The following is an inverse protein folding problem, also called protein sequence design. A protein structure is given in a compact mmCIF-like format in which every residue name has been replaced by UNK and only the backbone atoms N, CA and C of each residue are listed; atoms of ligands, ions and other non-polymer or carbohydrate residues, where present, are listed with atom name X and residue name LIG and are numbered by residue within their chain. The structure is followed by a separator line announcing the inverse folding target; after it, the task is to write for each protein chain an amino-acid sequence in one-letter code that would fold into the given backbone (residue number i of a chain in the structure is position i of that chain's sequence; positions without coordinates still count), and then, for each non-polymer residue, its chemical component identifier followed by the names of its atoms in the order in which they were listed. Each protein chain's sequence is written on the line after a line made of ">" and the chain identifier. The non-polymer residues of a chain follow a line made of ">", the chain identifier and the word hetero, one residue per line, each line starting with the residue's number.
data_IF_881160062607
#
_entry.id   IF_881160062607
#
_cell.length_a   1.000
_cell.length_b   1.000
_cell.length_c   1.000
_cell.angle_alpha   90.00
_cell.angle_beta   90.00
_cell.angle_gamma   90.00
#
_symmetry.space_group_name_H-M   'P 1'
#
loop_
_entity.id
_entity.type
_entity.pdbx_description
1 polymer ?
#
# COMPACT_ATOMS: atom_id res chain seq x y z
N UNK A 1 23.43 -57.61 -33.44
CA UNK A 1 22.61 -56.60 -33.30
C UNK A 1 23.34 -55.36 -33.88
N UNK A 2 22.56 -55.10 -34.91
CA UNK A 2 23.05 -53.90 -36.06
C UNK A 2 22.83 -52.63 -35.70
N UNK A 3 23.76 -51.80 -35.67
CA UNK A 3 23.17 -50.62 -35.60
C UNK A 3 22.51 -49.59 -36.48
N UNK A 4 21.12 -49.47 -37.31
CA UNK A 4 21.31 -48.97 -38.32
C UNK A 4 20.96 -47.69 -38.13
N UNK A 5 21.91 -46.86 -38.40
CA UNK A 5 22.11 -45.59 -37.95
C UNK A 5 21.71 -44.69 -39.32
N UNK A 6 20.47 -44.25 -39.52
CA UNK A 6 20.16 -43.02 -40.72
C UNK A 6 20.97 -42.29 -40.86
N UNK A 7 21.88 -42.46 -41.78
CA UNK A 7 23.01 -40.87 -42.07
C UNK A 7 22.30 -39.61 -42.40
N UNK A 8 20.58 -39.14 -42.23
CA UNK A 8 20.22 -38.33 -42.31
C UNK A 8 19.07 -37.63 -41.28
N UNK A 9 20.06 -37.87 -40.11
CA UNK A 9 19.53 -37.06 -39.19
C UNK A 9 20.14 -35.40 -39.46
N UNK A 10 19.00 -34.34 -39.45
CA UNK A 10 19.95 -33.33 -40.12
C UNK A 10 20.65 -32.64 -38.80
N UNK A 11 21.83 -32.41 -38.64
CA UNK A 11 22.46 -31.63 -37.89
C UNK A 11 21.97 -30.46 -37.72
N UNK A 12 21.09 -30.21 -36.67
CA UNK A 12 20.27 -28.75 -36.73
C UNK A 12 21.16 -27.35 -36.49
N UNK A 13 21.04 -26.91 -37.84
CA UNK A 13 21.48 -26.04 -38.40
C UNK A 13 21.85 -24.79 -37.18
N UNK A 14 23.06 -24.04 -37.05
CA UNK A 14 23.14 -22.72 -36.33
C UNK A 14 21.91 -21.94 -36.10
N UNK A 15 21.07 -21.87 -37.59
CA UNK A 15 19.77 -21.11 -37.34
C UNK A 15 18.40 -21.55 -36.66
N UNK A 16 18.36 -22.74 -37.07
CA UNK A 16 17.27 -23.17 -35.92
C UNK A 16 17.51 -23.63 -34.22
N UNK A 17 18.71 -23.36 -34.11
CA UNK A 17 19.48 -23.58 -32.29
C UNK A 17 18.92 -21.61 -32.06
N UNK A 18 19.20 -20.98 -32.80
CA UNK A 18 18.84 -19.43 -32.30
C UNK A 18 17.30 -19.54 -32.90
N UNK A 19 16.89 -19.98 -33.85
CA UNK A 19 15.04 -19.95 -33.42
C UNK A 19 14.09 -20.80 -32.18
N UNK A 20 14.86 -21.77 -32.01
CA UNK A 20 14.81 -22.34 -30.85
C UNK A 20 14.90 -21.70 -29.63
N UNK A 21 16.33 -21.32 -29.36
CA UNK A 21 16.29 -20.19 -27.83
C UNK A 21 15.30 -18.95 -27.88
N UNK A 22 14.94 -18.16 -29.09
CA UNK A 22 14.33 -17.17 -29.19
C UNK A 22 12.40 -17.18 -28.75
N UNK A 23 12.66 -18.95 -29.43
CA UNK A 23 10.98 -19.39 -28.87
C UNK A 23 11.07 -19.64 -27.84
N UNK A 24 12.30 -19.75 -26.65
CA UNK A 24 12.25 -20.38 -25.45
C UNK A 24 12.29 -19.47 -24.40
N UNK A 25 13.12 -18.18 -25.13
CA UNK A 25 13.10 -16.92 -24.79
C UNK A 25 12.01 -16.26 -24.53
N UNK A 26 10.98 -16.47 -25.53
CA UNK A 26 9.86 -15.40 -25.90
C UNK A 26 8.61 -16.10 -24.95
N UNK A 27 8.87 -17.50 -24.93
CA UNK A 27 7.79 -18.85 -23.65
C UNK A 27 8.08 -18.34 -22.60
N UNK A 28 9.41 -18.06 -21.64
CA UNK A 28 9.83 -17.47 -20.07
C UNK A 28 9.05 -16.57 -20.35
N UNK A 29 9.43 -14.94 -20.97
CA UNK A 29 8.94 -14.19 -20.59
C UNK A 29 7.34 -14.23 -20.63
N UNK A 30 6.60 -14.65 -21.54
CA UNK A 30 5.19 -14.95 -21.02
C UNK A 30 5.04 -15.28 -19.84
N UNK A 31 5.61 -16.51 -19.62
CA UNK A 31 5.20 -17.21 -18.20
C UNK A 31 5.33 -16.77 -16.88
N UNK A 32 6.47 -15.77 -16.93
CA UNK A 32 7.08 -15.48 -15.84
C UNK A 32 5.51 -13.60 -15.96
N UNK A 33 5.34 -13.08 -17.12
CA UNK A 33 4.49 -12.24 -17.07
C UNK A 33 3.03 -12.73 -16.74
N UNK A 34 3.03 -14.00 -16.48
CA UNK A 34 1.27 -14.75 -16.36
C UNK A 34 1.36 -14.97 -14.86
N UNK A 35 2.43 -15.15 -14.32
CA UNK A 35 3.27 -15.86 -12.88
C UNK A 35 2.61 -14.06 -12.21
N UNK A 36 3.62 -13.15 -12.45
CA UNK A 36 3.32 -11.56 -11.88
C UNK A 36 1.92 -10.99 -12.40
N UNK A 37 1.42 -11.20 -13.04
CA UNK A 37 0.02 -11.50 -12.95
C UNK A 37 -1.19 -11.97 -12.26
N UNK A 38 -0.86 -13.31 -11.64
CA UNK A 38 -1.31 -13.76 -10.80
C UNK A 38 -0.93 -13.43 -9.61
N UNK A 39 0.22 -13.08 -9.14
CA UNK A 39 0.80 -12.54 -7.75
C UNK A 39 0.24 -11.13 -7.80
N UNK A 40 0.00 -10.12 -8.48
CA UNK A 40 -0.79 -9.18 -8.51
C UNK A 40 -2.18 -9.33 -8.16
N UNK A 41 -2.82 -10.06 -8.67
CA UNK A 41 -4.41 -9.97 -8.68
C UNK A 41 -4.49 -10.85 -7.13
N UNK A 42 -3.82 -11.93 -6.66
CA UNK A 42 -3.80 -12.42 -5.05
C UNK A 42 -3.30 -10.95 -4.14
N UNK A 43 -2.54 -10.76 -4.79
CA UNK A 43 -2.23 -9.08 -3.54
C UNK A 43 -3.11 -8.17 -3.72
N UNK A 44 -3.73 -7.83 -4.92
CA UNK A 44 -4.65 -7.20 -5.26
C UNK A 44 -6.02 -7.77 -4.64
N UNK A 45 -6.09 -8.71 -4.28
CA UNK A 45 -7.38 -9.37 -3.75
C UNK A 45 -7.55 -9.13 -1.94
N UNK A 46 -6.47 -9.57 -1.44
CA UNK A 46 -5.98 -9.09 -0.21
C UNK A 46 -6.06 -8.35 0.57
N UNK A 47 -5.28 -7.39 -0.61
CA UNK A 47 -5.18 -5.79 -0.16
C UNK A 47 -6.79 -4.87 -0.54
N UNK A 48 -7.62 -5.63 -1.46
CA UNK A 48 -8.95 -5.24 -1.17
C UNK A 48 -9.81 -5.64 -0.59
N UNK A 49 -9.37 -7.15 0.07
CA UNK A 49 -10.28 -7.22 0.89
C UNK A 49 -9.80 -6.94 2.44
N UNK A 50 -8.64 -6.50 2.55
CA UNK A 50 -8.34 -5.40 3.83
C UNK A 50 -9.13 -4.03 3.48
N UNK A 51 -8.56 -3.75 2.67
CA UNK A 51 -9.49 -2.50 2.74
C UNK A 51 -10.88 -2.30 2.30
N UNK A 52 -11.37 -3.06 2.43
CA UNK A 52 -13.04 -3.91 2.42
C UNK A 52 -13.64 -3.60 4.01
N UNK A 53 -12.86 -4.42 4.36
CA UNK A 53 -13.20 -4.51 6.32
C UNK A 53 -12.94 -3.56 6.84
N UNK A 54 -11.71 -2.94 6.64
CA UNK A 54 -11.28 -1.38 7.61
C UNK A 54 -12.15 -0.35 6.81
N UNK A 55 -12.72 -0.22 5.72
CA UNK A 55 -14.12 0.65 5.24
C UNK A 55 -15.33 -0.09 6.27
N UNK A 56 -15.33 -0.96 5.92
CA UNK A 56 -16.89 -1.18 6.71
C UNK A 56 -16.69 -0.91 8.43
N UNK A 57 -15.45 -1.57 8.81
CA UNK A 57 -15.20 -1.44 10.56
C UNK A 57 -15.17 0.06 10.68
N UNK A 58 -14.51 0.98 10.02
CA UNK A 58 -14.60 2.28 9.94
C UNK A 58 -16.25 2.89 9.74
N UNK A 59 -16.88 2.51 8.93
CA UNK A 59 -18.02 2.73 8.99
C UNK A 59 -18.91 2.92 9.86
N UNK A 60 -19.19 1.37 10.67
CA UNK A 60 -19.63 1.13 11.91
C UNK A 60 -19.19 1.62 13.24
N UNK A 61 -17.50 1.89 13.27
CA UNK A 61 -17.58 2.39 14.32
C UNK A 61 -17.79 3.99 14.19
N UNK A 62 -17.85 5.10 13.43
CA UNK A 62 -18.82 6.17 12.79
C UNK A 62 -20.32 6.07 13.19
N UNK A 63 -21.07 5.40 12.85
CA UNK A 63 -22.81 5.10 13.27
C UNK A 63 -22.37 5.03 15.05
N UNK A 64 -21.52 3.83 15.41
CA UNK A 64 -21.51 3.39 16.47
C UNK A 64 -21.13 4.63 17.61
N UNK A 65 -20.31 5.05 17.45
CA UNK A 65 -20.27 6.94 17.91
C UNK A 65 -20.91 7.97 17.93
N UNK A 66 -21.61 8.35 17.13
CA UNK A 66 -22.93 8.77 16.33
C UNK A 66 -23.72 8.37 17.64
N UNK A 67 -24.31 6.78 17.49
CA UNK A 67 -25.32 6.69 18.57
C UNK A 67 -24.82 6.50 19.92
N UNK A 68 -23.91 6.58 20.31
CA UNK A 68 -23.15 6.68 22.24
C UNK A 68 -23.50 8.25 21.86
N UNK A 69 -22.65 9.40 21.08
CA UNK A 69 -23.03 10.26 21.53
C UNK A 69 -24.66 11.10 21.58
N UNK A 70 -25.53 10.80 20.87
CA UNK A 70 -26.97 10.69 20.72
C UNK A 70 -27.69 9.87 22.03
N UNK A 71 -27.43 8.83 22.45
CA UNK A 71 -27.59 8.41 23.60
C UNK A 71 -27.11 9.35 25.20
N UNK A 72 -26.08 9.80 25.08
CA UNK A 72 -25.23 10.63 26.06
C UNK A 72 -26.34 12.15 26.23
N UNK A 73 -26.23 12.79 24.93
CA UNK A 73 -26.98 14.09 25.28
C UNK A 73 -28.58 13.28 25.43
N UNK A 74 -29.15 12.66 25.12
CA UNK A 74 -30.42 12.08 25.08
C UNK A 74 -30.86 11.98 26.74
N UNK A 75 -29.21 11.13 26.90
CA UNK A 75 -29.70 10.97 28.68
C UNK A 75 -29.39 12.13 29.66
N UNK A 76 -28.59 12.91 29.45
CA UNK A 76 -28.41 14.36 29.64
C UNK A 76 -29.75 15.08 29.23
N UNK A 77 -30.48 15.24 28.77
CA UNK A 77 -31.88 16.13 28.45
C UNK A 77 -32.93 15.45 29.09
N UNK A 78 -32.83 14.46 30.13
CA UNK A 78 -33.33 13.80 30.85
C UNK A 78 -33.96 14.86 32.41
N UNK A 79 -32.46 15.66 32.64
CA UNK A 79 -32.10 17.12 33.78
C UNK A 79 -32.13 17.89 32.62
N UNK A 80 -31.82 18.34 31.96
CA UNK A 80 -31.10 19.64 31.25
C UNK A 80 -32.12 19.89 29.86
N UNK A 81 -32.11 21.15 29.44
CA UNK A 81 -32.97 21.30 27.88
C UNK A 81 -31.74 20.45 26.60
N UNK A 82 -32.19 20.12 25.85
CA UNK A 82 -32.19 19.75 24.82
C UNK A 82 -30.72 20.34 24.53
N UNK A 83 -30.28 21.12 24.39
CA UNK A 83 -29.31 22.50 23.88
C UNK A 83 -28.28 22.29 24.67
N UNK A 84 -28.57 22.15 25.89
CA UNK A 84 -27.47 22.35 26.95
C UNK A 84 -26.66 20.84 27.17
N UNK A 85 -27.69 20.31 27.36
CA UNK A 85 -27.24 18.48 26.82
C UNK A 85 -26.08 18.79 25.66
N UNK A 86 -26.58 18.99 25.01
CA UNK A 86 -25.45 19.07 23.19
C UNK A 86 -24.40 19.60 23.57
N UNK A 87 -24.42 20.69 24.37
CA UNK A 87 -23.26 21.42 24.34
C UNK A 87 -21.96 20.94 25.25
N UNK A 88 -22.57 20.17 26.19
CA UNK A 88 -21.81 19.99 27.52
C UNK A 88 -21.31 18.33 26.85
N UNK A 89 -21.86 17.88 25.65
CA UNK A 89 -21.42 16.28 24.98
C UNK A 89 -20.57 16.71 23.95
N UNK A 90 -21.02 18.06 23.49
CA UNK A 90 -20.03 18.50 22.52
C UNK A 90 -18.39 18.78 22.98
N UNK A 91 -18.71 20.11 24.33
CA UNK A 91 -17.47 20.48 25.13
C UNK A 91 -16.23 19.37 24.97
N UNK A 92 -16.95 18.38 25.85
CA UNK A 92 -16.25 17.04 26.40
C UNK A 92 -15.95 16.20 25.08
N UNK A 93 -16.18 16.12 24.33
CA UNK A 93 -15.93 15.78 23.08
C UNK A 93 -14.89 16.59 22.28
N UNK A 94 -14.57 18.02 22.39
CA UNK A 94 -13.94 18.63 22.10
C UNK A 94 -12.31 18.58 22.80
N UNK A 95 -12.63 18.82 23.95
CA UNK A 95 -11.35 18.60 25.02
C UNK A 95 -10.77 17.25 25.24
N UNK A 96 -11.20 16.16 24.85
CA UNK A 96 -10.99 14.88 24.32
C UNK A 96 -10.19 14.66 22.73
N UNK A 97 -10.72 15.12 22.30
CA UNK A 97 -10.31 15.26 20.90
C UNK A 97 -8.63 16.63 20.54
N UNK A 98 -8.75 17.52 21.46
CA UNK A 98 -7.72 18.38 21.63
C UNK A 98 -6.96 17.32 22.68
N UNK A 99 -6.94 16.87 23.84
CA UNK A 99 -5.71 16.02 24.27
C UNK A 99 -5.35 15.20 23.33
N UNK A 100 -6.20 14.17 22.61
CA UNK A 100 -5.59 13.19 21.71
C UNK A 100 -4.75 14.00 20.85
N UNK A 101 -5.29 15.19 20.31
CA UNK A 101 -4.23 15.47 19.25
C UNK A 101 -2.99 15.96 19.75
N UNK A 102 -3.08 16.81 20.97
CA UNK A 102 -2.14 17.36 21.50
C UNK A 102 -0.87 16.22 21.89
N UNK A 103 -1.31 14.73 22.40
CA UNK A 103 -0.55 14.01 22.70
C UNK A 103 0.05 12.48 21.43
N UNK A 104 -0.79 12.79 20.24
CA UNK A 104 -0.38 12.31 19.17
C UNK A 104 0.80 13.09 18.63
N UNK A 105 0.39 14.59 18.96
CA UNK A 105 1.45 15.22 17.93
C UNK A 105 2.98 15.62 19.11
N UNK A 106 2.79 15.21 20.49
CA UNK A 106 4.31 14.87 20.56
C UNK A 106 5.03 13.32 20.57
N UNK A 107 3.85 12.46 20.38
CA UNK A 107 4.72 11.13 19.64
C UNK A 107 4.95 11.03 18.53
N UNK A 108 4.44 11.81 17.67
CA UNK A 108 5.21 12.61 16.30
C UNK A 108 6.45 13.10 16.58
N UNK A 109 6.74 14.10 17.38
CA UNK A 109 8.00 14.90 17.48
C UNK A 109 9.40 13.85 18.25
N UNK A 110 8.71 12.63 18.84
CA UNK A 110 9.79 12.00 19.43
C UNK A 110 10.18 10.47 18.53
N UNK A 111 9.28 11.00 17.83
CA UNK A 111 9.50 9.75 17.07
C UNK A 111 10.94 10.09 16.05
N UNK A 112 11.66 9.75 16.10
CA UNK A 112 12.99 10.10 15.16
C UNK A 112 12.93 9.89 13.58
N UNK A 113 12.74 10.33 13.03
CA UNK A 113 12.21 10.45 11.79
C UNK A 113 12.86 8.98 11.01
N UNK A 114 12.22 7.81 10.84
CA UNK A 114 12.12 6.21 10.62
C UNK A 114 13.18 6.58 9.31
N UNK A 115 14.28 5.91 9.54
CA UNK A 115 15.53 6.32 8.26
C UNK A 115 16.14 7.82 7.92
N UNK A 116 16.71 8.34 8.59
CA UNK A 116 17.37 9.84 8.46
C UNK A 116 17.71 9.49 7.60
N UNK A 117 18.94 8.45 7.42
CA UNK A 117 19.70 7.55 6.53
C UNK A 117 18.80 7.22 4.76
N UNK A 118 17.84 7.25 5.38
CA UNK A 118 16.95 7.17 3.60
C UNK A 118 16.14 8.18 3.17
N UNK A 119 16.65 9.29 3.73
CA UNK A 119 16.06 10.93 3.48
C UNK A 119 17.31 11.41 3.09
N UNK A 120 17.92 10.96 3.77
CA UNK A 120 19.56 11.64 3.42
C UNK A 120 20.43 11.85 2.08
N UNK A 121 20.19 9.63 2.15
CA UNK A 121 20.64 9.60 0.38
C UNK A 121 19.97 9.87 -0.59
N UNK A 122 18.01 10.07 -1.03
CA UNK A 122 17.50 10.71 -1.47
C UNK A 122 17.99 12.07 -2.21
N UNK A 123 18.16 12.70 -1.06
CA UNK A 123 18.43 14.85 -0.99
C UNK A 123 19.74 14.53 -1.91
N UNK A 124 20.79 13.55 -1.53
CA UNK A 124 22.21 13.55 -2.18
C UNK A 124 22.12 12.87 -3.80
N UNK A 125 21.54 11.94 -4.22
CA UNK A 125 20.79 11.60 -5.27
C UNK A 125 20.33 12.51 -5.72
N UNK A 126 19.25 13.55 -5.38
CA UNK A 126 18.95 15.19 -5.99
C UNK A 126 19.91 15.96 -6.21
N UNK A 127 21.12 15.97 -5.53
CA UNK A 127 22.08 17.16 -5.83
C UNK A 127 23.00 16.48 -6.61
N UNK A 128 22.90 15.44 -6.98
CA UNK A 128 24.27 14.59 -7.61
C UNK A 128 23.30 14.96 -9.56
N UNK A 129 21.88 15.12 -9.39
CA UNK A 129 21.57 14.89 -10.90
C UNK A 129 21.70 16.21 -11.02
N UNK A 130 20.84 17.17 -10.09
CA UNK A 130 21.00 18.43 -10.29
C UNK A 130 22.17 19.16 -10.88
N UNK A 131 23.81 19.20 -10.31
CA UNK A 131 24.65 19.40 -10.22
C UNK A 131 25.50 18.86 -11.59
N UNK A 132 24.93 17.56 -12.19
CA UNK A 132 25.27 16.60 -13.55
C UNK A 132 24.40 17.51 -14.56
N UNK A 133 23.22 18.32 -14.16
CA UNK A 133 22.89 19.46 -14.95
C UNK A 133 23.07 20.58 -15.48
N UNK A 134 23.68 21.17 -14.35
CA UNK A 134 24.54 22.57 -14.49
C UNK A 134 26.12 22.48 -14.82
N UNK A 135 26.36 21.35 -14.78
CA UNK A 135 28.04 21.19 -15.55
C UNK A 135 27.48 21.41 -17.06
N UNK A 136 26.48 21.26 -17.72
CA UNK A 136 26.25 21.04 -19.09
C UNK A 136 25.90 21.99 -19.93
N UNK A 137 25.55 23.26 -19.12
CA UNK A 137 24.81 24.71 -19.63
C UNK A 137 26.18 25.80 -19.56
#
# INVERSE_FOLDING_TARGET
>A
MSLNTDPNAPDASIGELMAQLSAQTSRLVRDEMRLAQKELVESAKHAGAGAGLFGAAGLLAFFGLASVITALVAALALALPTWAAALIVAAALFAAAGGAALISRRQAEEITPAAPQAVASVKKDIQEVKDARHDRS
#
